data_IF_325119219892
#
_entry.id   IF_325119219892
#
_cell.length_a   1.000
_cell.length_b   1.000
_cell.length_c   1.000
_cell.angle_alpha   90.00
_cell.angle_beta   90.00
_cell.angle_gamma   90.00
#
_symmetry.space_group_name_H-M   'P 1'
#
loop_
_entity.id
_entity.type
_entity.pdbx_description
1 polymer ?
#
# COMPACT_ATOMS: atom_id res chain seq x y z
N UNK A 1 16.03 9.45 -83.89
CA UNK A 1 17.20 9.21 -82.78
C UNK A 1 16.61 9.16 -81.68
N UNK A 2 15.85 8.94 -80.88
CA UNK A 2 15.37 9.19 -79.48
C UNK A 2 16.09 8.40 -77.88
N UNK A 3 16.53 9.63 -77.89
CA UNK A 3 17.62 8.98 -76.51
C UNK A 3 16.54 9.20 -75.07
N UNK A 4 16.21 7.94 -75.07
CA UNK A 4 16.22 7.63 -73.57
C UNK A 4 16.79 7.78 -72.26
N UNK A 5 16.38 8.86 -71.77
CA UNK A 5 17.09 9.12 -70.40
C UNK A 5 16.52 8.45 -69.04
N UNK A 6 17.01 7.43 -68.52
CA UNK A 6 16.47 6.75 -67.52
C UNK A 6 16.96 7.43 -66.44
N UNK A 7 15.82 7.71 -65.66
CA UNK A 7 15.91 8.47 -64.23
C UNK A 7 16.25 7.05 -63.17
N UNK A 8 17.08 6.68 -62.50
CA UNK A 8 17.43 6.21 -61.28
C UNK A 8 16.94 6.78 -59.84
N UNK A 9 15.51 6.42 -59.29
CA UNK A 9 15.29 7.00 -58.26
C UNK A 9 15.96 5.89 -56.56
N UNK A 10 17.22 6.57 -56.59
CA UNK A 10 17.32 5.77 -55.24
C UNK A 10 16.28 5.91 -53.79
N UNK A 11 15.49 5.04 -53.10
CA UNK A 11 14.69 5.27 -52.07
C UNK A 11 15.89 5.01 -51.19
N UNK A 12 15.89 6.11 -50.29
CA UNK A 12 16.54 6.15 -48.84
C UNK A 12 15.95 5.69 -48.39
N UNK A 13 15.83 4.15 -47.66
CA UNK A 13 15.06 3.97 -46.59
C UNK A 13 15.55 4.17 -44.99
N UNK A 14 15.11 5.64 -44.26
CA UNK A 14 15.27 6.20 -43.49
C UNK A 14 15.04 5.01 -42.02
N UNK A 15 15.40 4.33 -41.73
CA UNK A 15 14.83 3.39 -40.23
C UNK A 15 15.12 4.60 -38.98
N UNK A 16 13.80 4.91 -38.86
CA UNK A 16 13.48 5.51 -37.40
C UNK A 16 13.48 3.97 -36.50
N UNK A 17 14.64 3.87 -35.32
CA UNK A 17 14.66 3.46 -34.43
C UNK A 17 14.33 4.32 -33.27
N UNK A 18 12.35 3.92 -33.03
CA UNK A 18 12.15 4.00 -31.63
C UNK A 18 12.78 3.71 -30.62
N UNK A 19 13.87 4.24 -29.88
CA UNK A 19 14.05 3.80 -28.61
C UNK A 19 13.13 3.85 -27.11
N UNK A 20 12.47 2.80 -27.18
CA UNK A 20 11.63 2.94 -26.07
C UNK A 20 12.87 3.08 -24.86
N UNK A 21 12.32 3.93 -24.07
CA UNK A 21 13.13 4.29 -23.03
C UNK A 21 12.40 3.51 -21.90
N UNK A 22 12.56 2.41 -21.52
CA UNK A 22 11.95 1.89 -20.53
C UNK A 22 12.36 2.19 -19.13
N UNK A 23 11.87 3.24 -18.55
CA UNK A 23 11.96 3.98 -17.82
C UNK A 23 11.20 2.57 -16.40
N UNK A 24 12.05 2.09 -16.05
CA UNK A 24 12.11 1.14 -14.64
C UNK A 24 11.53 2.16 -13.75
N UNK A 25 10.79 1.71 -13.16
CA UNK A 25 10.26 2.70 -11.55
C UNK A 25 11.32 2.14 -10.41
N UNK A 26 11.65 3.58 -9.77
CA UNK A 26 12.65 3.08 -8.84
C UNK A 26 11.70 1.75 -8.04
N UNK A 27 12.51 1.13 -7.49
CA UNK A 27 11.98 -0.15 -6.44
C UNK A 27 12.95 -0.15 -5.31
N UNK A 28 12.45 -0.56 -4.16
CA UNK A 28 13.66 -0.42 -2.47
C UNK A 28 14.39 -1.73 -3.22
N UNK A 29 15.86 -1.41 -3.22
CA UNK A 29 16.64 -2.42 -3.64
C UNK A 29 17.27 -3.00 -1.99
N UNK A 30 16.75 -3.33 -0.75
CA UNK A 30 16.83 -3.57 0.90
C UNK A 30 16.55 -2.89 1.76
N UNK A 31 16.72 -3.38 3.00
CA UNK A 31 15.77 -3.50 4.27
C UNK A 31 15.71 -1.64 4.28
N UNK A 32 13.98 -1.45 4.56
CA UNK A 32 13.89 -0.21 4.66
C UNK A 32 13.24 -0.33 5.55
N UNK A 33 12.46 1.44 6.61
CA UNK A 33 11.95 1.34 7.53
C UNK A 33 10.83 2.52 7.25
N UNK A 34 9.71 2.53 7.45
CA UNK A 34 9.04 3.86 7.70
C UNK A 34 8.27 3.85 8.79
N UNK A 35 8.26 5.01 9.17
CA UNK A 35 7.73 5.32 9.99
C UNK A 35 6.56 6.28 10.00
N UNK A 36 5.16 6.29 10.18
CA UNK A 36 3.90 6.85 10.16
C UNK A 36 3.24 7.12 11.59
N UNK A 37 2.74 7.98 11.65
CA UNK A 37 1.27 8.20 12.49
C UNK A 37 -0.08 8.12 11.99
N UNK A 38 -1.14 7.33 12.36
CA UNK A 38 -2.45 7.18 11.50
C UNK A 38 -3.36 7.90 12.73
N UNK A 39 -4.38 8.14 12.23
CA UNK A 39 -5.38 9.15 12.78
C UNK A 39 -6.78 8.29 12.16
N UNK A 40 -7.68 7.49 13.09
CA UNK A 40 -9.01 6.92 13.08
C UNK A 40 -9.85 8.42 12.12
N UNK A 41 -10.37 8.14 11.15
CA UNK A 41 -11.05 8.54 10.44
C UNK A 41 -12.66 8.17 10.17
N UNK A 42 -12.84 7.20 9.98
CA UNK A 42 -14.09 5.96 9.76
C UNK A 42 -13.50 4.41 10.11
N UNK A 43 -14.62 4.29 11.22
CA UNK A 43 -14.98 3.39 11.69
C UNK A 43 -16.60 2.69 10.86
N UNK A 44 -17.11 1.67 10.45
CA UNK A 44 -17.70 0.76 9.92
C UNK A 44 -18.06 -0.81 10.83
N UNK A 45 -18.79 -1.10 12.06
CA UNK A 45 -18.80 -1.86 12.25
C UNK A 45 -20.28 -2.81 11.35
N UNK A 46 -19.91 -4.16 10.66
CA UNK A 46 -21.39 -4.97 10.42
C UNK A 46 -21.25 -6.18 11.42
N UNK A 47 -22.74 -6.35 11.72
CA UNK A 47 -22.97 -7.44 12.73
C UNK A 47 -22.79 -8.79 11.67
N UNK A 48 -22.36 -10.01 11.86
CA UNK A 48 -22.14 -10.74 10.44
C UNK A 48 -22.85 -12.37 11.23
N UNK A 49 -23.40 -12.19 12.76
CA UNK A 49 -24.01 -13.13 12.89
C UNK A 49 -25.43 -13.21 14.42
N UNK A 50 -24.91 -13.68 15.28
CA UNK A 50 -25.87 -13.66 16.33
C UNK A 50 -25.77 -11.74 16.90
N UNK A 51 -27.27 -11.39 17.57
CA UNK A 51 -26.72 -10.25 18.43
C UNK A 51 -25.57 -10.27 19.28
N UNK A 52 -24.91 -8.94 18.74
CA UNK A 52 -23.33 -8.80 20.01
C UNK A 52 -22.07 -8.50 18.89
N UNK A 53 -20.95 -8.66 19.39
CA UNK A 53 -19.73 -8.58 19.11
C UNK A 53 -19.08 -10.86 19.14
N UNK A 54 -19.18 -10.86 17.91
CA UNK A 54 -19.27 -12.13 17.43
C UNK A 54 -18.54 -12.70 16.47
N UNK A 55 -17.90 -14.46 16.01
CA UNK A 55 -17.56 -14.66 15.13
C UNK A 55 -18.42 -13.97 14.08
N UNK A 56 -17.31 -13.91 13.01
CA UNK A 56 -18.05 -13.35 11.47
C UNK A 56 -17.94 -11.72 11.28
N UNK A 57 -18.01 -11.04 12.60
CA UNK A 57 -18.51 -10.23 12.17
C UNK A 57 -17.08 -8.95 11.75
N UNK A 58 -17.63 -7.73 10.68
CA UNK A 58 -16.59 -7.40 9.90
C UNK A 58 -16.52 -5.90 10.69
N UNK A 59 -15.61 -5.37 10.62
CA UNK A 59 -15.09 -3.82 10.91
C UNK A 59 -14.18 -3.57 9.67
N UNK A 60 -14.65 -2.28 9.37
CA UNK A 60 -13.58 -1.32 8.56
C UNK A 60 -13.40 -0.46 9.24
N UNK A 61 -12.09 -0.35 8.61
CA UNK A 61 -11.42 1.09 9.05
C UNK A 61 -11.12 1.73 7.89
N UNK A 62 -11.18 3.23 8.18
CA UNK A 62 -10.32 4.33 7.14
C UNK A 62 -9.65 5.29 8.00
N UNK A 63 -8.42 4.97 8.19
CA UNK A 63 -7.12 6.07 8.87
C UNK A 63 -6.58 6.96 7.71
N UNK A 64 -6.40 8.49 8.45
CA UNK A 64 -5.28 9.22 7.75
C UNK A 64 -3.83 8.90 8.17
N UNK A 65 -2.85 9.39 6.81
CA UNK A 65 -1.45 8.78 7.80
C UNK A 65 -0.74 10.00 7.77
N UNK A 66 0.43 10.05 8.57
CA UNK A 66 1.08 11.20 8.66
C UNK A 66 2.50 10.80 8.79
N UNK A 67 3.33 11.97 8.10
CA UNK A 67 4.59 11.54 8.71
C UNK A 67 5.32 12.02 10.28
N UNK A 68 5.57 11.47 10.92
CA UNK A 68 6.08 11.71 12.28
C UNK A 68 5.27 12.21 13.47
N UNK A 69 4.35 12.67 13.12
CA UNK A 69 3.27 13.31 13.99
C UNK A 69 1.80 13.90 13.28
N UNK A 70 0.57 13.98 13.86
CA UNK A 70 -0.24 14.75 13.18
C UNK A 70 0.03 16.05 12.72
N UNK A 71 0.20 16.31 11.30
CA UNK A 71 -0.03 17.57 10.55
C UNK A 71 -1.34 17.78 10.11
N UNK A 72 -1.53 19.00 9.74
CA UNK A 72 -2.76 19.83 8.86
C UNK A 72 -2.81 18.88 7.80
N UNK A 73 -1.86 18.51 6.98
CA UNK A 73 -2.02 17.59 5.59
C UNK A 73 -1.36 15.99 5.99
N UNK A 74 -2.16 14.75 5.78
CA UNK A 74 -1.85 13.69 5.24
C UNK A 74 -1.16 13.33 4.47
N UNK A 75 -0.03 12.22 4.46
CA UNK A 75 0.74 12.01 3.45
C UNK A 75 -0.08 10.82 2.83
N UNK A 76 -1.24 10.32 3.45
CA UNK A 76 -2.11 8.89 2.97
C UNK A 76 -3.00 8.36 3.86
N UNK A 77 -3.10 7.44 3.31
CA UNK A 77 -4.30 7.16 4.48
C UNK A 77 -4.74 5.28 4.09
N UNK A 78 -4.94 4.57 4.94
CA UNK A 78 -5.25 2.98 5.25
C UNK A 78 -6.81 2.93 5.05
N UNK A 79 -6.57 1.64 4.38
CA UNK A 79 -7.89 0.89 4.37
C UNK A 79 -7.74 -0.45 4.51
N UNK A 80 -8.06 -0.83 6.40
CA UNK A 80 -8.43 -2.04 6.77
C UNK A 80 -9.64 -2.63 7.01
N UNK A 81 -9.66 -3.97 6.65
CA UNK A 81 -10.78 -4.77 6.99
C UNK A 81 -10.27 -5.72 8.04
N UNK A 82 -11.07 -6.39 9.19
CA UNK A 82 -10.83 -7.04 10.22
C UNK A 82 -12.39 -7.89 10.45
N UNK A 83 -11.90 -9.26 10.08
CA UNK A 83 -13.05 -10.40 11.02
C UNK A 83 -12.70 -10.68 11.92
N UNK A 84 -14.00 -10.97 12.87
CA UNK A 84 -13.83 -11.26 14.51
C UNK A 84 -13.62 -12.77 14.05
N UNK A 85 -12.91 -13.35 14.99
CA UNK A 85 -12.69 -14.97 14.82
C UNK A 85 -13.75 -15.72 15.93
N UNK A 86 -14.41 -15.08 16.89
CA UNK A 86 -14.86 -15.19 17.91
C UNK A 86 -14.22 -15.89 19.28
N UNK A 87 -12.94 -15.44 18.99
CA UNK A 87 -11.96 -16.25 20.23
C UNK A 87 -11.37 -15.00 21.01
N UNK A 88 -11.60 -13.39 20.70
CA UNK A 88 -11.11 -12.14 21.40
C UNK A 88 -10.30 -11.43 19.90
N UNK A 89 -10.27 -12.55 19.16
CA UNK A 89 -8.69 -11.90 17.94
C UNK A 89 -9.98 -11.43 16.44
N UNK A 90 -9.30 -11.16 15.69
CA UNK A 90 -9.27 -10.97 14.40
C UNK A 90 -8.68 -10.69 13.37
N UNK A 91 -8.86 -11.42 12.20
CA UNK A 91 -8.20 -11.92 10.70
C UNK A 91 -8.03 -10.39 10.06
N UNK A 92 -7.06 -9.59 10.22
CA UNK A 92 -6.94 -8.46 9.42
C UNK A 92 -6.00 -8.10 8.12
N UNK A 93 -7.34 -7.63 7.37
CA UNK A 93 -5.91 -7.54 5.66
C UNK A 93 -6.26 -5.91 5.86
N UNK A 94 -5.39 -5.74 4.43
CA UNK A 94 -5.24 -4.08 4.89
C UNK A 94 -4.38 -3.58 3.64
N UNK A 95 -4.81 -2.25 2.94
CA UNK A 95 -4.11 -1.28 2.33
C UNK A 95 -3.60 0.29 2.29
N UNK A 96 -2.04 -0.19 3.30
CA UNK A 96 -1.69 1.57 3.08
C UNK A 96 -1.24 2.28 2.19
N UNK A 97 -1.83 3.72 1.46
CA UNK A 97 -1.33 4.48 0.43
C UNK A 97 -0.68 5.31 0.68
N UNK A 98 0.40 4.80 0.23
CA UNK A 98 1.71 6.43 0.83
C UNK A 98 2.19 6.42 -0.54
N UNK A 99 2.76 8.11 -0.43
CA UNK A 99 3.21 8.61 -1.51
C UNK A 99 4.00 7.95 -2.94
N UNK A 100 4.90 7.14 -2.32
CA UNK A 100 5.49 6.30 -3.68
C UNK A 100 4.82 4.65 -3.90
N UNK A 101 3.43 4.38 -3.15
CA UNK A 101 3.80 3.53 -3.33
C UNK A 101 2.31 2.44 -2.37
N UNK A 102 2.01 1.89 -2.61
CA UNK A 102 0.89 1.04 -1.41
C UNK A 102 1.87 -0.45 -0.88
N UNK A 103 1.51 -0.54 0.12
CA UNK A 103 1.88 -1.44 1.37
C UNK A 103 0.54 -2.62 1.60
N UNK A 104 1.22 -3.83 1.88
CA UNK A 104 -0.02 -4.84 1.70
C UNK A 104 -0.30 -5.32 3.11
N UNK A 105 -0.98 -5.74 3.51
CA UNK A 105 -0.72 -6.33 4.80
C UNK A 105 -2.18 -7.27 5.54
N UNK A 106 -1.63 -8.17 6.42
CA UNK A 106 -2.17 -9.35 6.33
C UNK A 106 -1.98 -9.70 7.63
N UNK A 107 -2.74 -10.15 8.66
CA UNK A 107 -2.44 -10.91 9.65
C UNK A 107 -3.23 -11.45 10.62
N UNK A 108 -3.23 -11.75 12.66
CA UNK A 108 -4.14 -11.60 13.10
C UNK A 108 -4.07 -10.35 13.91
N UNK A 109 -4.99 -10.07 14.63
CA UNK A 109 -4.96 -8.83 15.57
C UNK A 109 -5.56 -9.47 17.22
N UNK A 110 -4.93 -9.47 18.00
CA UNK A 110 -5.12 -9.84 18.87
C UNK A 110 -5.41 -8.98 20.36
N UNK A 111 -4.61 -7.81 19.81
CA UNK A 111 -4.67 -6.63 20.63
C UNK A 111 -4.90 -5.19 19.72
N UNK A 112 -5.62 -4.62 20.29
CA UNK A 112 -5.48 -2.91 19.18
C UNK A 112 -4.16 -1.94 20.04
N UNK A 113 -3.88 -2.47 21.11
CA UNK A 113 -2.65 -1.64 21.66
C UNK A 113 -1.70 -1.72 21.58
N UNK A 114 -0.99 -3.15 21.08
CA UNK A 114 -0.33 -3.17 19.90
C UNK A 114 -0.30 -4.62 19.40
N UNK A 115 0.30 -4.44 18.54
CA UNK A 115 -0.16 -5.54 17.51
C UNK A 115 1.29 -5.48 16.01
N UNK A 116 1.42 -6.81 15.65
CA UNK A 116 2.21 -6.99 14.14
C UNK A 116 1.06 -7.55 13.32
N UNK A 117 1.42 -6.93 11.92
CA UNK A 117 1.02 -7.62 10.95
C UNK A 117 1.99 -8.30 9.67
N UNK A 118 1.75 -8.73 9.19
CA UNK A 118 2.77 -9.13 7.99
C UNK A 118 2.70 -8.45 7.14
N UNK A 119 4.15 -7.51 6.50
CA UNK A 119 4.05 -6.75 5.17
C UNK A 119 3.99 -7.94 3.81
N UNK A 120 2.99 -8.10 3.67
CA UNK A 120 2.75 -9.06 2.03
C UNK A 120 2.94 -9.04 0.91
N UNK A 121 2.57 -7.71 0.06
CA UNK A 121 3.21 -7.24 -0.64
C UNK A 121 3.51 -5.64 -0.87
N UNK A 122 3.52 -4.70 -2.01
CA UNK A 122 3.31 -3.42 -2.47
C UNK A 122 3.51 -3.23 -3.66
N UNK A 123 3.21 -1.80 -4.09
CA UNK A 123 2.93 -1.68 -5.71
C UNK A 123 4.43 -0.06 -5.87
N UNK A 124 4.95 -0.06 -6.79
CA UNK A 124 5.89 0.68 -7.40
C UNK A 124 6.64 0.81 -6.70
N UNK A 125 7.69 1.55 -5.70
CA UNK A 125 8.43 1.76 -4.88
C UNK A 125 8.74 0.82 -4.03
N UNK A 126 7.39 -0.20 -3.42
CA UNK A 126 7.07 -0.91 -2.42
C UNK A 126 7.03 -2.53 -3.08
N UNK A 127 7.17 -1.87 -4.72
CA UNK A 127 7.16 -3.66 -5.35
C UNK A 127 8.12 -4.91 -4.67
N UNK A 128 7.25 -6.27 -4.47
CA UNK A 128 7.53 -7.63 -3.83
C UNK A 128 8.41 -6.97 -2.30
N UNK A 129 8.21 -5.86 -1.44
CA UNK A 129 8.15 -5.34 -0.36
C UNK A 129 7.71 -7.06 0.40
N UNK A 130 8.16 -7.03 1.53
CA UNK A 130 8.07 -8.11 2.76
C UNK A 130 8.30 -7.79 4.17
N UNK A 131 8.15 -8.20 4.83
CA UNK A 131 8.65 -7.73 6.53
C UNK A 131 7.56 -7.63 7.24
N UNK A 132 7.64 -6.62 8.61
CA UNK A 132 6.20 -6.76 9.26
C UNK A 132 5.77 -5.10 9.37
N UNK A 133 4.49 -5.04 9.84
CA UNK A 133 3.90 -3.55 10.26
C UNK A 133 4.16 -4.12 11.81
N UNK A 134 4.39 -2.80 12.76
CA UNK A 134 4.29 -2.98 13.75
C UNK A 134 3.63 -1.63 14.44
N UNK A 135 1.96 -2.14 15.08
CA UNK A 135 0.91 -0.89 15.49
C UNK A 135 1.04 -0.83 17.04
N UNK A 136 1.04 0.35 17.14
CA UNK A 136 1.12 1.06 18.82
C UNK A 136 0.26 1.91 19.03
N UNK A 137 -1.02 1.92 20.11
CA UNK A 137 -1.50 3.14 20.56
C UNK A 137 -1.05 3.82 20.77
N UNK A 138 -1.21 5.58 20.45
CA UNK A 138 -1.02 6.49 21.48
C UNK A 138 -2.26 6.64 22.21
N UNK A 139 -3.13 6.50 22.24
CA UNK A 139 -4.72 6.88 23.33
C UNK A 139 -5.05 8.24 22.22
N UNK A 140 -6.08 8.77 23.04
CA UNK A 140 -6.92 10.05 22.27
C UNK A 140 -8.08 9.83 21.62
N UNK A 141 -8.65 10.74 21.52
CA UNK A 141 -10.17 10.86 20.24
C UNK A 141 -9.97 11.75 19.48
N UNK A 142 -10.01 11.95 17.95
CA UNK A 142 -10.02 9.81 17.57
C UNK A 142 -8.87 9.45 17.71
N UNK A 143 -8.35 7.67 17.97
CA UNK A 143 -7.71 7.56 18.11
C UNK A 143 -6.79 7.69 17.29
N UNK A 144 -5.22 7.81 17.49
CA UNK A 144 -4.13 7.18 16.84
C UNK A 144 -3.12 6.03 17.49
N UNK A 145 -2.28 5.85 15.98
CA UNK A 145 -1.74 4.65 16.67
C UNK A 145 0.05 5.27 16.25
N UNK A 146 0.85 4.58 16.39
CA UNK A 146 2.17 4.91 15.30
C UNK A 146 2.66 3.48 15.19
N UNK A 147 2.89 4.16 13.59
CA UNK A 147 2.62 2.57 12.91
C UNK A 147 4.67 2.08 12.40
N UNK A 148 4.84 1.48 12.73
CA UNK A 148 6.67 0.86 11.67
C UNK A 148 6.23 -0.44 10.87
N UNK A 149 6.72 -0.08 9.66
CA UNK A 149 7.11 -1.10 9.18
C UNK A 149 8.53 -0.76 8.83
N UNK A 150 8.26 -2.51 8.61
CA UNK A 150 10.55 -3.30 8.58
C UNK A 150 10.06 -3.93 7.46
N UNK A 151 10.64 -3.49 6.43
CA UNK A 151 10.67 -3.80 5.37
C UNK A 151 12.22 -4.27 4.32
N UNK A 152 11.74 -6.04 4.03
CA UNK A 152 12.44 -6.48 3.18
C UNK A 152 12.66 -6.50 1.90
N UNK A 153 13.24 -6.56 0.98
CA UNK A 153 13.21 -7.12 -0.61
C UNK A 153 14.42 -8.13 -1.06
#
# INVERSE_FOLDING_TARGET
MVNRLVISIAAAGGALAVVAATGASPTLTGPGTIRVTDRLVKHIHVDGGEHGRGAGDLDFYRELLYNRGITPEPIGHSDITCMASGTGSSNCSGTYFLPKGKLIVAGVLASRLFYELAVVGGTRLYENARGTLTGTALGGTPRHEFLIFRLVV
#
